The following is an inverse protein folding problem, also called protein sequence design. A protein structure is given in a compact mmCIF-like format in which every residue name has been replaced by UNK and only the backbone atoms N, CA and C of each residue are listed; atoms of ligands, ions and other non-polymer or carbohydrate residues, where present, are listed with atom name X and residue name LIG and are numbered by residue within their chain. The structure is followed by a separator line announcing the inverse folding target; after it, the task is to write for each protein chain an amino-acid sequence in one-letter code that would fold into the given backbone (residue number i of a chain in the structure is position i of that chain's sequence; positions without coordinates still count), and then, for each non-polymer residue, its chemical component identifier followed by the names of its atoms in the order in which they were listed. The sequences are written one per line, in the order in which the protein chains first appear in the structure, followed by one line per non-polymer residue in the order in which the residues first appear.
data_IF_381449199788
#
_entry.id   IF_381449199788
#
_cell.length_a   1.000
_cell.length_b   1.000
_cell.length_c   1.000
_cell.angle_alpha   90.00
_cell.angle_beta   90.00
_cell.angle_gamma   90.00
#
_symmetry.space_group_name_H-M   'P 1'
#
loop_
_entity.id
_entity.type
_entity.pdbx_description
1 polymer ?
#
# COMPACT_ATOMS: atom_id res chain seq x y z
N UNK A 1 13.79 5.44 11.69
CA UNK A 1 13.47 4.33 13.10
C UNK A 1 13.22 3.24 12.64
N UNK A 2 12.26 2.56 11.76
CA UNK A 2 11.86 1.45 11.40
C UNK A 2 13.30 0.75 10.97
N UNK A 3 13.80 0.99 9.54
CA UNK A 3 15.07 0.78 9.54
C UNK A 3 15.71 -0.06 10.19
N UNK A 4 16.38 0.53 11.57
CA UNK A 4 17.27 0.53 12.40
C UNK A 4 16.49 -0.79 13.70
N UNK A 5 15.28 -0.99 13.48
CA UNK A 5 14.28 -1.63 14.56
C UNK A 5 14.47 -3.28 13.84
N UNK A 6 14.18 -2.86 12.31
CA UNK A 6 14.63 -4.28 11.32
C UNK A 6 15.91 -5.04 11.11
N UNK A 7 16.58 -4.11 11.33
CA UNK A 7 18.65 -4.63 11.19
C UNK A 7 18.15 -5.27 12.76
N UNK A 8 18.13 -4.52 13.59
CA UNK A 8 17.99 -5.10 14.96
C UNK A 8 17.81 -6.59 15.39
N UNK A 9 16.31 -6.21 14.53
CA UNK A 9 15.68 -8.09 14.46
C UNK A 9 16.41 -9.00 13.80
N UNK A 10 16.69 -8.63 12.62
CA UNK A 10 17.11 -9.42 11.17
C UNK A 10 18.80 -9.83 11.92
N UNK A 11 19.31 -8.96 12.27
CA UNK A 11 20.62 -9.42 12.47
C UNK A 11 21.23 -9.68 13.96
N UNK A 12 20.70 -9.33 14.40
CA UNK A 12 21.17 -9.57 16.44
C UNK A 12 20.27 -10.45 16.93
N UNK A 13 19.13 -10.39 16.35
CA UNK A 13 18.01 -11.20 17.12
C UNK A 13 17.70 -12.51 16.28
N UNK A 14 18.05 -12.59 15.25
CA UNK A 14 17.64 -13.85 14.47
C UNK A 14 16.56 -14.62 14.74
N UNK A 15 15.21 -14.21 14.41
CA UNK A 15 14.02 -15.04 14.79
C UNK A 15 13.81 -15.64 13.25
N UNK A 16 13.26 -16.93 14.20
CA UNK A 16 12.46 -17.81 13.00
C UNK A 16 12.10 -17.28 11.47
N UNK A 17 11.53 -16.35 11.29
CA UNK A 17 11.11 -15.65 10.47
C UNK A 17 12.18 -14.44 9.65
N UNK A 18 11.99 -13.74 8.58
CA UNK A 18 12.66 -12.39 8.28
C UNK A 18 12.01 -11.70 8.38
N UNK A 19 11.73 -10.50 8.62
CA UNK A 19 11.14 -9.79 9.54
C UNK A 19 10.97 -8.35 7.94
N UNK A 20 10.05 -8.61 7.23
CA UNK A 20 9.91 -7.51 6.09
C UNK A 20 9.30 -6.01 6.40
N UNK A 21 7.80 -6.77 7.00
CA UNK A 21 6.97 -5.61 7.13
C UNK A 21 6.39 -5.86 8.84
N UNK A 22 6.70 -4.80 9.55
CA UNK A 22 6.90 -4.74 11.23
C UNK A 22 5.65 -5.38 11.35
N UNK A 23 4.34 -4.26 11.05
CA UNK A 23 2.70 -4.42 11.35
C UNK A 23 2.12 -5.80 10.87
N UNK A 24 2.78 -6.19 9.61
CA UNK A 24 2.23 -7.77 9.27
C UNK A 24 2.64 -8.87 9.69
N UNK A 25 4.08 -8.74 9.89
CA UNK A 25 5.03 -9.96 10.77
C UNK A 25 4.74 -10.17 12.21
N UNK A 26 4.38 -8.60 12.91
CA UNK A 26 4.44 -8.75 14.36
C UNK A 26 2.58 -8.98 14.71
N UNK A 27 1.53 -8.66 13.58
CA UNK A 27 0.37 -9.17 13.92
C UNK A 27 -0.36 -10.15 14.45
N UNK A 28 0.46 -11.38 14.81
CA UNK A 28 -0.19 -12.34 15.28
C UNK A 28 0.51 -12.85 16.90
N UNK A 29 1.11 -11.40 16.91
CA UNK A 29 2.07 -12.22 18.69
C UNK A 29 3.03 -12.77 18.36
N UNK A 30 3.05 -14.40 18.05
CA UNK A 30 3.99 -14.72 17.65
C UNK A 30 5.72 -14.68 17.54
N UNK A 31 5.90 -13.55 16.84
CA UNK A 31 7.26 -13.19 16.78
C UNK A 31 7.53 -12.46 17.96
N UNK A 32 6.68 -11.45 18.77
CA UNK A 32 6.95 -11.19 19.78
C UNK A 32 6.94 -12.00 21.25
N UNK A 33 6.50 -12.49 20.63
CA UNK A 33 7.00 -14.13 22.27
C UNK A 33 8.40 -14.38 21.54
N UNK A 34 8.89 -15.37 20.63
CA UNK A 34 10.05 -15.33 19.99
C UNK A 34 10.91 -14.41 20.07
N UNK A 35 10.36 -13.30 19.84
CA UNK A 35 11.81 -11.74 20.38
C UNK A 35 11.87 -11.33 21.60
N UNK A 36 10.69 -11.84 23.00
CA UNK A 36 11.27 -11.84 24.62
C UNK A 36 11.97 -12.94 24.72
N UNK A 37 11.48 -14.19 24.20
CA UNK A 37 12.69 -15.28 24.11
C UNK A 37 13.64 -15.17 24.31
N UNK A 38 14.48 -14.70 22.65
CA UNK A 38 15.82 -14.39 22.40
C UNK A 38 16.21 -13.30 23.28
N UNK A 39 15.61 -12.59 23.84
CA UNK A 39 15.82 -11.75 25.24
C UNK A 39 16.03 -12.25 26.29
N UNK A 40 15.83 -13.59 26.60
CA UNK A 40 15.59 -14.45 27.88
C UNK A 40 14.21 -13.42 29.12
N UNK A 41 13.82 -13.32 28.50
CA UNK A 41 12.62 -12.10 29.11
C UNK A 41 10.93 -13.10 29.33
N UNK A 42 11.13 -14.19 28.48
CA UNK A 42 9.63 -15.04 28.19
C UNK A 42 10.25 -16.23 27.90
N UNK A 43 10.27 -17.48 29.13
CA UNK A 43 10.74 -18.91 28.39
C UNK A 43 9.27 -19.71 28.18
N UNK A 44 7.88 -19.54 27.88
CA UNK A 44 6.80 -20.08 27.92
C UNK A 44 6.35 -20.13 25.60
N UNK A 45 7.55 -19.65 25.28
CA UNK A 45 7.26 -19.83 23.51
C UNK A 45 6.32 -21.20 23.38
N UNK A 46 6.83 -22.30 23.74
CA UNK A 46 5.21 -23.33 23.77
C UNK A 46 4.04 -22.89 23.79
N UNK A 47 3.82 -22.21 24.19
CA UNK A 47 2.52 -21.72 24.43
C UNK A 47 1.39 -21.13 23.59
N UNK A 48 2.42 -20.28 22.51
CA UNK A 48 2.44 -19.50 21.54
C UNK A 48 1.37 -20.28 20.64
N UNK A 49 0.89 -19.62 20.04
CA UNK A 49 -0.12 -20.00 18.57
C UNK A 49 0.57 -19.73 16.75
N UNK A 50 1.47 -20.19 16.59
CA UNK A 50 1.81 -19.30 15.20
C UNK A 50 0.45 -19.73 14.24
N UNK A 51 -0.80 -18.76 14.45
CA UNK A 51 -1.38 -18.56 13.57
C UNK A 51 -2.23 -17.46 13.08
N UNK A 52 -3.14 -17.33 12.14
CA UNK A 52 -3.84 -15.72 11.69
C UNK A 52 -4.62 -16.02 12.37
N UNK A 53 -5.56 -17.07 12.70
CA UNK A 53 -6.87 -17.24 13.26
C UNK A 53 -6.82 -15.74 14.67
N UNK A 54 -8.35 -15.18 14.51
CA UNK A 54 -8.37 -14.41 15.53
C UNK A 54 -8.50 -14.81 17.10
N UNK A 55 -8.67 -15.91 17.59
CA UNK A 55 -8.58 -16.67 18.44
C UNK A 55 -6.86 -16.47 19.11
N UNK A 56 -5.84 -17.12 18.02
CA UNK A 56 -4.99 -17.42 18.44
C UNK A 56 -4.00 -16.02 18.62
N UNK A 57 -4.18 -15.34 18.35
CA UNK A 57 -3.68 -13.57 18.42
C UNK A 57 -3.88 -13.09 19.92
N UNK A 58 -5.30 -12.99 19.86
CA UNK A 58 -5.84 -12.81 21.43
C UNK A 58 -5.12 -13.78 22.40
N UNK A 59 -5.09 -15.09 22.43
CA UNK A 59 -4.45 -16.03 23.11
C UNK A 59 -2.72 -15.42 23.48
N UNK A 60 -2.18 -15.32 22.30
CA UNK A 60 -0.37 -14.94 22.37
C UNK A 60 -0.74 -14.03 22.61
N UNK A 61 -1.26 -12.78 22.64
CA UNK A 61 -1.30 -11.10 23.32
C UNK A 61 -1.78 -11.17 24.78
N UNK A 62 -2.76 -12.17 25.27
CA UNK A 62 -2.70 -12.11 26.92
C UNK A 62 -1.37 -12.76 27.26
N UNK A 63 -0.91 -13.71 26.93
CA UNK A 63 0.61 -14.47 27.32
C UNK A 63 1.62 -13.24 27.16
N UNK A 64 1.88 -11.97 26.33
CA UNK A 64 2.69 -11.13 26.46
C UNK A 64 2.59 -10.03 27.20
N UNK A 65 1.07 -9.64 27.58
CA UNK A 65 1.02 -8.78 28.92
C UNK A 65 1.33 -8.76 30.09
N UNK A 66 1.59 -9.76 30.88
CA UNK A 66 2.23 -9.93 31.96
C UNK A 66 3.76 -9.17 31.79
N UNK A 67 4.39 -9.96 30.47
CA UNK A 67 5.63 -9.55 30.77
C UNK A 67 5.93 -8.23 30.16
N UNK A 68 5.46 -7.67 29.00
CA UNK A 68 4.76 -6.28 28.65
C UNK A 68 4.66 -5.15 30.32
N UNK A 69 4.26 -5.36 30.91
CA UNK A 69 3.42 -5.06 32.22
C UNK A 69 4.98 -4.91 33.47
N UNK A 70 5.62 -6.17 32.98
CA UNK A 70 7.17 -6.44 34.27
C UNK A 70 7.88 -5.43 33.33
N UNK A 71 8.34 -4.86 32.19
CA UNK A 71 9.05 -4.51 31.16
C UNK A 71 8.60 -2.99 31.31
N UNK A 72 7.33 -2.14 32.06
CA UNK A 72 7.14 -1.08 32.22
C UNK A 72 6.85 -0.67 30.75
N UNK A 73 6.32 -1.42 29.80
CA UNK A 73 6.15 -1.12 28.50
C UNK A 73 4.08 -0.60 28.62
N UNK A 74 4.17 0.23 28.10
CA UNK A 74 2.36 0.89 27.30
C UNK A 74 1.80 -0.42 26.75
N UNK A 75 1.14 -1.63 27.35
CA UNK A 75 0.76 -2.35 26.73
C UNK A 75 -0.68 -2.74 27.36
N UNK A 76 -1.61 -1.18 26.43
CA UNK A 76 -3.13 -1.56 26.56
C UNK A 76 -3.85 -2.44 25.88
N UNK A 77 -5.03 -3.30 25.93
CA UNK A 77 -5.84 -3.28 25.26
C UNK A 77 -5.75 -3.33 23.73
N UNK A 78 -6.18 -1.63 23.67
CA UNK A 78 -6.20 -0.73 22.82
C UNK A 78 -5.04 -0.81 21.79
N UNK A 79 -3.63 -0.83 22.17
CA UNK A 79 -2.51 -1.36 21.48
C UNK A 79 -2.36 -2.29 20.80
N UNK A 80 -2.97 -3.58 21.85
CA UNK A 80 -2.99 -5.04 21.53
C UNK A 80 -3.75 -5.36 20.34
N UNK A 81 -5.06 -4.45 20.13
CA UNK A 81 -6.07 -4.62 19.12
C UNK A 81 -5.69 -3.82 17.65
N UNK A 82 -5.11 -2.44 18.30
CA UNK A 82 -4.18 -1.88 16.95
C UNK A 82 -3.16 -2.86 16.08
N UNK A 83 -1.98 -3.45 16.52
CA UNK A 83 -1.39 -4.25 16.29
C UNK A 83 -2.00 -5.77 15.69
N UNK A 84 -3.06 -6.39 16.36
CA UNK A 84 -3.69 -6.97 16.09
C UNK A 84 -4.70 -6.75 14.53
N UNK A 85 -4.73 -5.94 14.07
CA UNK A 85 -5.29 -4.97 13.17
C UNK A 85 -4.37 -4.24 11.98
N UNK A 86 -2.92 -4.61 11.96
CA UNK A 86 -1.84 -4.26 11.18
C UNK A 86 -1.72 -2.55 11.38
N UNK A 87 -2.31 -1.88 11.80
CA UNK A 87 -2.21 -0.79 12.28
C UNK A 87 -0.92 0.13 11.90
N UNK A 88 -0.59 0.97 11.08
CA UNK A 88 0.88 1.59 10.60
C UNK A 88 0.86 2.21 12.41
N UNK A 89 2.21 2.32 13.02
CA UNK A 89 3.13 2.40 13.96
C UNK A 89 2.79 1.65 14.77
N UNK A 90 1.67 1.05 15.22
CA UNK A 90 1.88 0.43 16.30
C UNK A 90 2.54 -0.52 16.77
N UNK A 91 2.81 -1.52 16.31
CA UNK A 91 3.92 -2.90 16.78
C UNK A 91 5.29 -2.13 16.70
N UNK A 92 5.55 -0.82 15.78
CA UNK A 92 6.87 -0.16 15.94
C UNK A 92 7.28 0.59 16.91
N UNK A 93 6.30 0.55 17.66
CA UNK A 93 5.73 1.79 18.76
C UNK A 93 6.72 0.64 20.08
N UNK A 94 5.75 -0.23 20.22
CA UNK A 94 5.65 -1.21 20.96
C UNK A 94 7.23 -2.01 20.80
N UNK A 95 7.84 -2.39 19.64
CA UNK A 95 8.66 -3.07 20.07
C UNK A 95 10.09 -2.07 20.08
N UNK A 96 9.71 -0.76 19.97
CA UNK A 96 10.97 0.46 20.43
C UNK A 96 11.04 0.41 21.77
N UNK A 97 9.67 0.55 22.44
CA UNK A 97 9.46 0.05 23.83
C UNK A 97 10.11 -1.26 24.76
N UNK A 98 9.92 -2.25 24.14
CA UNK A 98 10.49 -3.86 24.17
C UNK A 98 12.33 -3.38 24.18
N UNK A 99 12.63 -2.89 22.81
CA UNK A 99 14.31 -2.56 22.88
C UNK A 99 14.73 -1.74 23.54
N UNK A 100 14.38 -0.27 24.08
CA UNK A 100 15.06 0.15 25.05
C UNK A 100 14.48 -0.49 26.73
N UNK A 101 13.81 -1.14 26.82
CA UNK A 101 13.58 -1.93 27.96
C UNK A 101 14.51 -2.89 28.61
N UNK A 102 14.73 -3.70 27.05
CA UNK A 102 15.77 -4.26 26.94
C UNK A 102 17.46 -4.03 27.24
N UNK A 103 17.48 -3.09 26.53
CA UNK A 103 18.84 -2.35 26.40
C UNK A 103 18.85 -1.67 27.87
N UNK A 104 17.85 -0.81 28.96
CA UNK A 104 18.00 -0.38 29.64
C UNK A 104 18.23 -1.78 31.47
N UNK A 105 17.85 -3.09 31.07
CA UNK A 105 18.21 -4.25 31.52
C UNK A 105 19.37 -4.76 31.55
N UNK A 106 19.98 -4.63 30.38
CA UNK A 106 21.50 -4.65 29.64
C UNK A 106 22.51 -4.10 30.27
N UNK A 107 21.93 -2.72 30.66
CA UNK A 107 22.93 -1.67 31.10
C UNK A 107 22.88 -1.57 32.49
N UNK A 108 22.34 -2.52 33.39
CA UNK A 108 21.95 -2.38 34.84
C UNK A 108 23.29 -3.41 35.56
N UNK A 109 23.79 -2.66 36.37
CA UNK A 109 25.31 -3.83 36.86
C UNK A 109 25.41 -4.85 37.40
N UNK A 110 25.34 -5.76 37.05
CA UNK A 110 26.06 -7.24 37.54
C UNK A 110 26.22 -6.65 39.37
N UNK A 111 25.23 -7.40 40.11
CA UNK A 111 25.65 -7.56 42.04
C UNK A 111 26.81 -6.64 42.90
N UNK A 112 26.41 -5.83 43.59
CA UNK A 112 27.36 -5.83 44.65
C UNK A 112 27.79 -6.88 45.54
N UNK A 113 28.97 -7.54 45.65
CA UNK A 113 29.83 -8.80 46.44
C UNK A 113 29.43 -8.46 47.89
N UNK A 114 29.06 -7.54 48.32
CA UNK A 114 29.31 -7.23 49.85
C UNK A 114 28.46 -8.39 51.09
N UNK A 115 27.22 -8.77 50.63
CA UNK A 115 26.84 -10.09 50.77
C UNK A 115 27.56 -11.34 50.97
N UNK A 116 28.37 -11.65 49.85
CA UNK A 116 28.76 -12.80 49.49
C UNK A 116 29.67 -13.01 51.01
N UNK A 117 30.40 -12.07 51.95
CA UNK A 117 31.03 -12.57 52.62
C UNK A 117 30.55 -13.22 54.18
N UNK A 118 28.91 -12.96 54.12
CA UNK A 118 28.53 -13.53 55.84
C UNK A 118 27.63 -14.81 55.19
N UNK A 119 27.37 -15.36 54.25
CA UNK A 119 26.52 -16.53 53.83
C UNK A 119 26.25 -17.02 52.70
N UNK A 120 27.74 -17.16 51.80
CA UNK A 120 28.25 -18.09 50.80
C UNK A 120 26.74 -18.07 49.40
N UNK A 121 25.91 -17.12 49.82
CA UNK A 121 24.70 -16.85 48.92
C UNK A 121 24.76 -15.55 48.28
N UNK A 122 24.97 -15.78 46.42
CA UNK A 122 25.16 -14.64 45.40
C UNK A 122 23.16 -13.84 45.72
N UNK A 123 23.23 -13.00 46.55
CA UNK A 123 21.96 -12.17 46.95
C UNK A 123 21.76 -11.61 44.64
N UNK A 124 20.69 -11.89 44.92
CA UNK A 124 20.22 -11.13 43.21
C UNK A 124 19.80 -9.78 43.12
N UNK A 125 20.09 -9.05 42.27
CA UNK A 125 19.63 -7.64 42.04
C UNK A 125 18.25 -7.26 42.17
N UNK A 126 17.59 -6.56 42.66
CA UNK A 126 16.20 -5.71 42.24
C UNK A 126 15.19 -6.77 42.64
N UNK A 127 15.65 -7.87 43.62
CA UNK A 127 14.01 -7.80 44.64
C UNK A 127 13.34 -6.85 45.90
N UNK A 128 12.45 -5.96 45.36
CA UNK A 128 12.00 -5.48 46.99
C UNK A 128 11.94 -6.42 48.11
N UNK A 129 12.50 -5.62 49.11
CA UNK A 129 12.66 -6.52 50.81
C UNK A 129 11.21 -6.65 50.53
N UNK A 130 10.20 -6.08 50.45
CA UNK A 130 8.69 -6.54 49.98
C UNK A 130 8.55 -6.89 48.83
N UNK A 131 8.14 -8.02 48.58
CA UNK A 131 7.75 -8.14 47.28
C UNK A 131 6.45 -7.10 47.33
N UNK A 132 5.96 -6.53 46.72
CA UNK A 132 4.26 -6.50 46.70
C UNK A 132 4.10 -7.48 46.38
N UNK A 133 2.44 -8.23 47.31
CA UNK A 133 2.13 -8.94 47.41
C UNK A 133 1.31 -9.47 45.86
N UNK A 134 1.51 -10.53 45.33
CA UNK A 134 1.50 -10.74 43.66
C UNK A 134 -0.51 -10.50 44.30
N UNK A 135 -0.82 -9.67 44.07
CA UNK A 135 -2.04 -8.90 43.35
C UNK A 135 -1.17 -9.37 41.76
N UNK A 136 -1.18 -10.91 41.84
CA UNK A 136 -1.74 -10.80 40.02
C UNK A 136 -3.00 -11.05 40.19
N UNK A 137 -3.43 -9.66 39.64
CA UNK A 137 -4.35 -8.96 39.66
C UNK A 137 -5.51 -9.93 38.11
N UNK A 138 -5.47 -10.75 38.60
CA UNK A 138 -6.63 -12.00 37.73
C UNK A 138 -7.87 -11.36 37.20
N UNK A 139 -8.53 -10.24 37.86
CA UNK A 139 -9.22 -9.26 37.19
C UNK A 139 -8.21 -8.14 36.21
N UNK A 140 -7.77 -7.45 36.33
CA UNK A 140 -7.02 -7.04 35.53
C UNK A 140 -6.74 -7.53 34.47
N UNK A 141 -5.74 -8.94 34.11
CA UNK A 141 -5.60 -9.99 33.50
C UNK A 141 -7.01 -10.01 32.36
N UNK A 142 -8.23 -10.69 33.11
CA UNK A 142 -9.33 -10.81 32.71
C UNK A 142 -9.97 -9.74 32.09
N UNK A 143 -9.64 -8.23 33.00
CA UNK A 143 -10.55 -6.88 31.93
C UNK A 143 -9.91 -6.87 30.81
N UNK A 144 -8.14 -7.32 30.39
CA UNK A 144 -7.52 -6.74 29.71
C UNK A 144 -8.08 -8.19 28.74
N UNK A 145 -8.01 -9.14 28.39
CA UNK A 145 -8.38 -10.40 27.98
C UNK A 145 -9.98 -10.12 27.31
N UNK A 146 -11.07 -9.59 28.05
CA UNK A 146 -12.46 -9.20 27.69
C UNK A 146 -12.13 -7.79 26.62
N UNK A 147 -11.67 -7.29 27.72
CA UNK A 147 -11.32 -5.50 26.47
C UNK A 147 -10.72 -6.10 25.03
N UNK A 148 -9.77 -6.59 25.03
CA UNK A 148 -9.39 -7.47 23.74
C UNK A 148 -10.04 -7.82 22.97
N UNK A 149 -11.19 -9.00 23.27
CA UNK A 149 -12.00 -10.05 22.51
C UNK A 149 -12.88 -8.66 22.46
N UNK A 150 -13.62 -8.11 23.28
CA UNK A 150 -14.31 -6.99 22.12
C UNK A 150 -14.24 -5.94 21.33
N UNK A 151 -12.42 -5.80 21.21
CA UNK A 151 -12.14 -4.93 20.44
C UNK A 151 -11.60 -5.71 18.85
N UNK A 152 -11.68 -6.87 19.38
CA UNK A 152 -11.75 -8.10 17.95
C UNK A 152 -12.78 -8.48 17.81
N UNK A 153 -13.93 -8.60 18.60
CA UNK A 153 -15.46 -8.87 17.77
C UNK A 153 -16.11 -7.73 17.09
N UNK A 154 -15.05 -6.60 17.30
CA UNK A 154 -15.44 -5.37 16.02
C UNK A 154 -14.73 -5.53 14.67
N UNK A 155 -13.70 -6.51 15.00
CA UNK A 155 -13.07 -6.78 13.56
C UNK A 155 -13.26 -7.42 13.05
N UNK A 156 -13.79 -8.96 13.82
CA UNK A 156 -15.18 -9.76 12.67
C UNK A 156 -16.10 -8.62 11.90
N UNK A 157 -16.57 -7.67 12.77
CA UNK A 157 -17.23 -6.81 11.63
C UNK A 157 -16.32 -5.92 10.53
N UNK A 158 -15.03 -5.41 10.93
CA UNK A 158 -14.62 -4.82 9.95
C UNK A 158 -13.69 -6.16 9.10
N UNK A 159 -13.83 -7.42 9.22
CA UNK A 159 -13.71 -8.29 8.00
C UNK A 159 -15.16 -8.04 7.36
N UNK A 160 -15.95 -7.95 8.08
CA UNK A 160 -16.91 -8.38 7.14
C UNK A 160 -17.11 -7.31 6.50
N UNK A 161 -16.87 -5.81 6.91
CA UNK A 161 -17.26 -4.73 5.85
C UNK A 161 -15.96 -4.61 4.80
N UNK A 162 -14.78 -5.52 4.84
CA UNK A 162 -14.12 -5.72 3.84
C UNK A 162 -14.47 -6.64 2.65
N UNK A 163 -15.32 -7.77 3.32
CA UNK A 163 -15.67 -8.88 2.46
C UNK A 163 -16.78 -7.80 1.41
N UNK A 164 -17.81 -7.14 2.05
CA UNK A 164 -18.48 -6.50 1.56
C UNK A 164 -18.51 -5.43 0.51
N UNK A 165 -17.11 -5.18 0.78
CA UNK A 165 -16.18 -4.30 -0.62
C UNK A 165 -15.61 -5.35 -1.58
N UNK A 166 -15.41 -6.24 -1.26
CA UNK A 166 -14.61 -7.35 -2.40
C UNK A 166 -16.39 -7.33 -3.56
N UNK A 167 -17.10 -8.02 -2.23
CA UNK A 167 -18.26 -8.50 -3.21
C UNK A 167 -18.80 -7.28 -3.95
N UNK A 168 -18.87 -5.83 -3.72
CA UNK A 168 -18.97 -4.70 -4.50
C UNK A 168 -18.16 -4.60 -5.83
N UNK A 169 -16.92 -4.75 -5.54
CA UNK A 169 -15.58 -4.96 -6.72
C UNK A 169 -15.85 -5.87 -7.91
N UNK A 170 -16.56 -7.35 -7.68
CA UNK A 170 -16.29 -8.02 -8.03
C UNK A 170 -17.95 -7.84 -8.78
N UNK A 171 -18.84 -7.30 -8.44
CA UNK A 171 -20.09 -6.95 -8.96
C UNK A 171 -19.64 -5.43 -10.06
N UNK A 172 -18.73 -4.80 -9.94
CA UNK A 172 -18.78 -4.08 -10.76
C UNK A 172 -17.80 -4.54 -11.99
N UNK A 173 -16.64 -5.45 -11.76
CA UNK A 173 -16.28 -6.35 -12.35
C UNK A 173 -17.47 -7.01 -13.91
N UNK A 174 -18.51 -7.75 -12.88
CA UNK A 174 -18.63 -8.30 -13.93
C UNK A 174 -19.88 -7.06 -14.54
N UNK A 175 -20.56 -6.48 -13.94
CA UNK A 175 -21.01 -5.12 -14.48
C UNK A 175 -20.13 -4.30 -15.89
N UNK A 176 -19.31 -4.48 -15.67
CA UNK A 176 -18.16 -4.08 -17.22
C UNK A 176 -18.23 -5.19 -17.73
N UNK A 177 -17.78 -6.28 -17.28
CA UNK A 177 -17.93 -7.56 -18.57
C UNK A 177 -19.41 -7.70 -19.38
N UNK A 178 -20.50 -7.32 -18.84
CA UNK A 178 -21.45 -7.30 -19.22
C UNK A 178 -21.50 -6.33 -20.17
N UNK A 179 -21.16 -5.08 -19.85
CA UNK A 179 -20.94 -3.59 -20.94
C UNK A 179 -20.07 -4.28 -22.46
N UNK A 180 -18.89 -5.16 -21.80
CA UNK A 180 -18.21 -5.37 -23.29
C UNK A 180 -18.46 -6.06 -24.00
N UNK A 181 -19.55 -7.28 -23.48
CA UNK A 181 -20.15 -8.28 -24.06
C UNK A 181 -21.26 -7.85 -25.34
N UNK A 182 -21.85 -6.17 -24.65
CA UNK A 182 -22.98 -5.93 -25.58
C UNK A 182 -22.36 -4.59 -26.53
N UNK A 183 -20.88 -4.55 -26.37
CA UNK A 183 -20.17 -3.41 -27.15
C UNK A 183 -19.60 -4.60 -27.96
N UNK A 184 -19.22 -5.82 -27.62
CA UNK A 184 -18.51 -6.76 -28.57
C UNK A 184 -19.98 -7.40 -29.63
N UNK A 185 -20.99 -7.31 -29.27
CA UNK A 185 -22.66 -8.10 -30.40
C UNK A 185 -22.78 -6.31 -30.86
N UNK A 186 -22.78 -5.01 -30.81
CA UNK A 186 -22.90 -3.84 -31.52
C UNK A 186 -21.84 -4.29 -32.72
N UNK A 187 -20.61 -4.41 -32.12
CA UNK A 187 -19.55 -4.54 -33.41
C UNK A 187 -19.56 -5.76 -33.97
N UNK A 188 -19.90 -6.62 -33.53
CA UNK A 188 -20.36 -7.92 -34.50
C UNK A 188 -21.32 -7.41 -35.92
N UNK A 189 -22.76 -7.01 -35.03
CA UNK A 189 -23.64 -6.57 -36.18
C UNK A 189 -23.13 -5.52 -37.20
N UNK A 190 -22.52 -4.52 -36.48
CA UNK A 190 -22.03 -3.42 -37.35
C UNK A 190 -21.19 -3.82 -38.24
N UNK A 191 -19.99 -5.43 -38.13
CA UNK A 191 -19.35 -5.87 -39.05
C UNK A 191 -20.21 -6.56 -40.27
N UNK A 192 -21.78 -7.62 -39.69
CA UNK A 192 -21.87 -8.05 -40.42
C UNK A 192 -22.71 -6.92 -41.62
N UNK A 193 -23.70 -6.10 -40.96
CA UNK A 193 -23.95 -5.10 -42.17
C UNK A 193 -22.97 -4.15 -42.54
N UNK A 194 -21.64 -3.95 -42.75
CA UNK A 194 -20.39 -3.74 -43.69
C UNK A 194 -20.29 -4.99 -44.12
N UNK A 195 -20.54 -6.10 -44.14
CA UNK A 195 -20.06 -7.32 -44.65
C UNK A 195 -21.16 -7.35 -46.19
N UNK A 196 -22.43 -7.26 -45.56
CA UNK A 196 -23.74 -7.33 -46.53
C UNK A 196 -23.87 -6.25 -47.13
N UNK A 197 -23.16 -4.97 -47.14
CA UNK A 197 -22.97 -3.92 -47.90
C UNK A 197 -21.93 -4.23 -49.27
N UNK A 198 -20.90 -4.67 -48.32
CA UNK A 198 -19.87 -4.55 -49.46
C UNK A 198 -20.10 -6.00 -50.08
N UNK A 199 -20.85 -7.43 -49.86
CA UNK A 199 -21.02 -8.46 -50.82
C UNK A 199 -22.24 -7.50 -51.87
N UNK A 200 -23.05 -6.56 -51.27
CA UNK A 200 -24.04 -6.13 -52.53
C UNK A 200 -23.65 -5.13 -52.99
N UNK A 201 -22.56 -3.87 -53.08
CA UNK A 201 -21.73 -3.36 -53.80
C UNK A 201 -20.65 -4.46 -54.41
N UNK A 202 -20.17 -5.32 -54.35
CA UNK A 202 -19.55 -6.34 -55.63
C UNK A 202 -20.46 -6.78 -56.33
N UNK A 203 -21.65 -7.50 -55.98
CA UNK A 203 -22.79 -8.10 -56.95
C UNK A 203 -23.18 -6.33 -58.02
N UNK A 204 -23.42 -5.50 -57.38
CA UNK A 204 -23.74 -4.09 -58.18
C UNK A 204 -22.46 -3.86 -59.26
N UNK A 205 -21.69 -4.16 -59.01
CA UNK A 205 -20.23 -4.00 -59.49
C UNK A 205 -20.11 -4.93 -60.89
N UNK A 206 -20.00 -6.48 -60.69
CA UNK A 206 -20.55 -7.43 -61.79
C UNK A 206 -21.09 -7.03 -62.03
N UNK A 207 -22.21 -7.42 -62.21
CA UNK A 207 -23.24 -7.56 -62.82
C UNK A 207 -23.38 -5.97 -64.04
N UNK A 208 -23.04 -4.61 -63.51
CA UNK A 208 -22.90 -3.66 -64.57
C UNK A 208 -21.33 -3.49 -65.56
N UNK A 209 -20.58 -4.09 -64.69
CA UNK A 209 -19.55 -4.87 -65.66
C UNK A 209 -20.10 -5.99 -67.00
N UNK A 210 -20.79 -6.52 -66.79
CA UNK A 210 -21.57 -7.36 -67.63
C UNK A 210 -22.98 -6.61 -68.95
N UNK A 211 -22.87 -5.33 -67.93
CA UNK A 211 -24.28 -4.49 -68.82
C UNK A 211 -23.35 -3.59 -69.13
N UNK A 212 -22.57 -3.13 -69.92
CA UNK A 212 -21.65 -2.35 -70.82
C UNK A 212 -22.04 -1.00 -71.23
N UNK A 213 -22.55 -0.20 -70.57
CA UNK A 213 -23.74 0.86 -70.10
C UNK A 213 -22.86 2.64 -69.73
N UNK A 214 -23.07 3.56 -71.28
CA UNK A 214 -22.21 4.38 -70.99
C UNK A 214 -22.59 5.18 -70.12
N UNK A 215 -23.97 5.31 -69.69
CA UNK A 215 -24.49 6.30 -68.32
C UNK A 215 -23.37 5.62 -67.07
N UNK A 216 -23.52 4.35 -67.22
CA UNK A 216 -22.66 3.97 -66.00
C UNK A 216 -21.06 4.72 -65.74
N UNK A 217 -20.54 4.52 -66.96
CA UNK A 217 -18.98 5.25 -67.08
C UNK A 217 -19.18 6.70 -66.76
N UNK A 218 -20.09 7.40 -66.85
CA UNK A 218 -20.23 8.69 -66.62
C UNK A 218 -20.71 9.05 -65.26
N UNK A 219 -21.11 8.44 -64.57
CA UNK A 219 -21.42 8.43 -63.16
C UNK A 219 -20.16 7.81 -62.43
N UNK A 220 -19.33 6.97 -63.06
CA UNK A 220 -17.93 6.55 -62.25
C UNK A 220 -17.56 7.77 -62.35
N UNK A 221 -16.90 7.96 -63.48
CA UNK A 221 -16.26 9.52 -63.21
C UNK A 221 -16.93 10.63 -63.00
N UNK A 222 -18.33 11.07 -62.53
CA UNK A 222 -18.80 12.29 -61.67
C UNK A 222 -18.30 11.64 -60.31
N UNK A 223 -18.40 9.96 -59.75
CA UNK A 223 -18.02 9.48 -58.20
C UNK A 223 -16.82 10.38 -58.51
N UNK A 224 -15.65 9.78 -58.84
CA UNK A 224 -14.07 9.71 -59.00
C UNK A 224 -14.03 11.54 -58.69
N UNK A 225 -14.38 12.18 -59.17
CA UNK A 225 -14.37 13.55 -59.26
C UNK A 225 -14.56 13.80 -57.68
N UNK A 226 -15.93 13.88 -57.32
CA UNK A 226 -16.52 14.02 -56.08
C UNK A 226 -15.67 13.38 -54.61
N UNK A 227 -14.95 12.01 -55.21
CA UNK A 227 -14.26 11.81 -54.31
C UNK A 227 -12.81 12.81 -53.99
N UNK A 228 -12.11 13.31 -55.65
CA UNK A 228 -11.55 13.92 -55.53
C UNK A 228 -11.15 15.47 -54.89
N UNK A 229 -12.31 15.94 -55.31
CA UNK A 229 -12.92 17.30 -54.66
C UNK A 229 -12.91 17.27 -52.81
N UNK A 230 -13.74 16.27 -51.88
CA UNK A 230 -13.84 15.47 -50.61
C UNK A 230 -12.25 15.56 -50.50
N UNK A 231 -11.50 15.01 -51.14
CA UNK A 231 -10.05 14.48 -50.57
C UNK A 231 -9.11 15.69 -50.37
N UNK A 232 -9.58 16.54 -51.50
CA UNK A 232 -8.93 17.73 -51.69
C UNK A 232 -8.76 19.03 -50.49
N UNK A 233 -10.35 18.80 -49.79
CA UNK A 233 -11.07 19.35 -49.27
C UNK A 233 -10.57 19.34 -47.57
N UNK A 234 -10.33 18.03 -47.60
CA UNK A 234 -10.09 17.46 -46.23
C UNK A 234 -8.58 17.70 -46.34
N UNK A 235 -8.01 17.67 -47.16
CA UNK A 235 -6.45 17.72 -47.23
C UNK A 235 -5.99 19.63 -46.94
N UNK A 236 -6.64 20.40 -47.37
CA UNK A 236 -6.56 21.59 -47.07
C UNK A 236 -7.31 21.74 -45.37
N UNK A 237 -8.07 21.01 -44.90
CA UNK A 237 -8.64 21.37 -43.57
C UNK A 237 -7.37 20.91 -42.78
N UNK A 238 -6.52 19.83 -43.33
CA UNK A 238 -5.53 19.36 -42.24
C UNK A 238 -4.55 20.09 -42.03
N UNK A 239 -4.02 20.83 -43.65
CA UNK A 239 -2.65 21.48 -43.31
C UNK A 239 -3.51 23.09 -42.97
N UNK A 240 -4.67 23.23 -42.60
CA UNK A 240 -4.79 24.56 -42.40
C UNK A 240 -4.88 24.93 -40.51
N UNK A 241 -4.66 23.37 -40.61
CA UNK A 241 -5.06 22.78 -38.93
C UNK A 241 -3.77 22.49 -38.26
N UNK A 242 -2.89 21.76 -39.12
CA UNK A 242 -1.17 21.57 -38.87
C UNK A 242 -0.68 23.17 -38.89
N UNK A 243 -1.08 23.97 -39.45
CA UNK A 243 -0.79 25.58 -39.61
C UNK A 243 -1.08 26.58 -38.54
N UNK A 244 -1.81 25.94 -37.83
CA UNK A 244 -2.51 26.37 -36.34
C UNK A 244 -1.86 26.14 -35.61
N UNK A 245 -1.59 24.71 -35.55
CA UNK A 245 -0.63 24.31 -34.40
C UNK A 245 0.94 24.28 -34.25
N UNK A 246 0.92 24.40 -35.34
CA UNK A 246 2.80 25.02 -35.41
C UNK A 246 2.72 26.42 -35.24
N UNK A 247 1.93 27.26 -35.51
CA UNK A 247 1.91 29.07 -35.12
C UNK A 247 1.53 29.16 -33.94
N UNK A 248 1.13 28.25 -32.70
CA UNK A 248 0.29 28.12 -31.52
C UNK A 248 1.91 27.83 -30.61
N UNK A 249 2.46 26.71 -31.42
CA UNK A 249 3.75 26.01 -30.85
C UNK A 249 5.08 27.22 -31.01
N UNK A 250 5.31 27.63 -32.11
CA UNK A 250 6.23 28.75 -32.10
C UNK A 250 5.99 29.64 -31.29
N UNK A 251 4.73 30.62 -30.86
CA UNK A 251 4.31 31.47 -30.25
C UNK A 251 4.49 30.78 -29.01
N UNK A 252 4.56 29.57 -28.29
CA UNK A 252 4.69 29.03 -26.73
C UNK A 252 6.12 29.19 -26.89
N UNK A 253 6.80 28.56 -28.03
CA UNK A 253 8.63 28.73 -27.98
C UNK A 253 9.26 29.98 -27.59
N UNK A 254 9.09 31.20 -28.25
CA UNK A 254 9.17 32.37 -28.14
C UNK A 254 8.66 33.23 -26.94
N UNK A 255 7.87 32.60 -26.17
CA UNK A 255 7.15 33.03 -24.88
C UNK A 255 7.99 32.64 -23.89
N UNK A 256 8.34 31.54 -23.94
CA UNK A 256 9.27 30.77 -22.89
C UNK A 256 10.80 30.98 -22.88
N UNK A 257 11.21 31.23 -24.28
CA UNK A 257 12.45 32.01 -24.83
C UNK A 257 12.47 32.97 -24.13
N UNK A 258 11.61 34.35 -23.85
CA UNK A 258 11.67 35.76 -23.39
C UNK A 258 11.61 35.28 -21.91
N UNK A 259 10.21 34.55 -21.28
CA UNK A 259 10.56 34.16 -19.75
C UNK A 259 11.79 33.85 -19.33
N UNK A 260 12.34 33.04 -20.24
CA UNK A 260 13.57 32.32 -19.25
C UNK A 260 15.26 33.34 -19.46
N UNK A 261 14.94 34.05 -20.48
CA UNK A 261 15.94 35.50 -20.99
C UNK A 261 15.32 36.35 -20.08
N UNK A 262 14.04 36.86 -19.31
CA UNK A 262 14.19 37.73 -18.23
C UNK A 262 14.46 37.34 -16.57
N UNK A 263 14.37 36.00 -16.64
CA UNK A 263 14.73 35.11 -15.84
C UNK A 263 15.97 34.98 -15.22
N UNK A 264 16.88 34.83 -15.92
CA UNK A 264 18.31 34.93 -16.16
C UNK A 264 18.77 36.31 -16.32
N UNK A 265 18.47 37.19 -16.40
CA UNK A 265 18.40 39.17 -16.21
C UNK A 265 18.02 38.96 -14.60
N UNK A 266 16.53 38.85 -14.11
CA UNK A 266 16.33 38.60 -12.97
C UNK A 266 17.73 38.21 -11.76
N UNK A 267 18.00 37.16 -12.14
CA UNK A 267 18.89 36.38 -11.42
C UNK A 267 20.20 36.58 -11.67
N UNK A 268 21.16 37.56 -12.36
CA UNK A 268 22.25 38.13 -12.60
C UNK A 268 22.49 39.34 -12.01
N UNK A 269 21.13 40.21 -11.91
CA UNK A 269 21.39 41.38 -11.14
C UNK A 269 20.76 41.02 -9.51
N UNK A 270 20.36 40.24 -9.38
CA UNK A 270 20.38 40.09 -7.49
C UNK A 270 21.48 39.47 -7.05
N UNK A 271 22.41 38.50 -8.27
CA UNK A 271 23.77 38.37 -7.78
C UNK A 271 24.74 39.12 -7.90
N UNK A 272 24.61 40.16 -8.37
CA UNK A 272 25.25 41.38 -7.99
C UNK A 272 24.89 42.03 -7.42
N UNK A 273 23.67 42.48 -6.78
CA UNK A 273 23.23 43.24 -5.82
C UNK A 273 23.96 42.36 -4.30
N UNK A 274 23.88 41.18 -4.18
CA UNK A 274 24.48 40.62 -3.08
C UNK A 274 26.07 40.48 -3.09
N UNK A 275 26.66 41.03 -4.00
CA UNK A 275 28.02 40.70 -3.82
C UNK A 275 28.26 42.67 -3.93
N UNK A 276 27.67 43.45 -3.81
CA UNK A 276 28.30 45.07 -3.60
C UNK A 276 27.51 45.15 -2.25
N UNK A 277 27.15 43.81 -1.26
CA UNK A 277 26.46 44.73 -0.13
C UNK A 277 27.61 43.87 1.21
N UNK A 278 29.11 43.14 1.10
CA UNK A 278 30.07 42.44 1.74
C UNK A 278 31.46 43.03 1.91
#
# INVERSE_FOLDING_TARGET
MAELLLRWINHELQLSTVVTNVERDFSSGYLLGELLYRLNLQHNLPDFLNSATADAKILNFCLLEPTMRHLRVAFDANTAAAIMNGHRGAALQVLYQVKMAAERLARAPLVSTKALERHNVVPLHNMPTKLPKPAYDEAKHSFFEHSVRRHVRSLASLRHERELKAEEHRKAEQYREQQARLAEELEATKAERLHRAFLHSQYIKTALDETDSPAWRQALQTKSERERRKAHFYQQLAAQRARRSEQQLFSLRQTMQHDLDDFDGRCTSDTKAKRSRN
#
